data_IF_333399191797
#
_entry.id   IF_333399191797
#
_cell.length_a   1.000
_cell.length_b   1.000
_cell.length_c   1.000
_cell.angle_alpha   90.00
_cell.angle_beta   90.00
_cell.angle_gamma   90.00
#
_symmetry.space_group_name_H-M   'P 1'
#
loop_
_entity.id
_entity.type
_entity.pdbx_description
1 polymer ?
#
# COMPACT_ATOMS: atom_id res chain seq x y z
N UNK A 1 7.49 2.81 4.48
CA UNK A 1 6.43 2.81 5.61
C UNK A 1 6.36 3.82 6.85
N UNK A 2 5.17 4.25 6.98
CA UNK A 2 4.89 5.27 8.24
C UNK A 2 5.77 4.84 9.38
N UNK A 3 6.91 5.15 10.25
CA UNK A 3 7.49 4.46 11.36
C UNK A 3 6.37 5.01 12.30
N UNK A 4 6.00 6.67 12.57
CA UNK A 4 5.82 6.87 13.75
C UNK A 4 4.23 6.10 13.94
N UNK A 5 3.44 5.34 12.81
CA UNK A 5 2.11 4.81 13.41
C UNK A 5 2.05 3.44 12.93
N UNK A 6 3.64 2.94 13.34
CA UNK A 6 3.94 1.46 13.44
C UNK A 6 2.98 0.49 14.26
N UNK A 7 2.86 0.97 15.55
CA UNK A 7 2.12 0.06 16.47
C UNK A 7 0.06 0.65 16.03
N UNK A 8 -0.13 1.45 15.73
CA UNK A 8 -1.21 1.70 15.23
C UNK A 8 -1.55 1.09 13.79
N UNK A 9 -0.55 0.85 12.96
CA UNK A 9 -1.07 0.16 11.88
C UNK A 9 -1.00 -1.51 12.14
N UNK A 10 -0.04 -2.30 13.04
CA UNK A 10 -0.46 -3.05 13.53
C UNK A 10 -1.49 -3.71 14.42
N UNK A 11 -2.23 -2.38 14.99
CA UNK A 11 -3.37 -2.61 15.55
C UNK A 11 -4.64 -2.50 14.62
N UNK A 12 -4.65 -1.79 13.47
CA UNK A 12 -5.68 -1.65 12.88
C UNK A 12 -5.82 -2.75 11.80
N UNK A 13 -4.34 -3.63 11.61
CA UNK A 13 -4.30 -4.62 10.40
C UNK A 13 -4.84 -5.81 11.40
N UNK A 14 -5.24 -5.72 12.60
CA UNK A 14 -6.29 -7.07 13.43
C UNK A 14 -7.05 -6.72 13.74
N UNK A 15 -7.52 -5.54 13.77
CA UNK A 15 -8.67 -4.96 14.42
C UNK A 15 -9.76 -4.45 12.94
N UNK A 16 -9.01 -4.25 12.29
CA UNK A 16 -10.04 -3.45 10.99
C UNK A 16 -9.72 -4.15 9.72
N UNK A 17 -10.60 -5.02 9.33
CA UNK A 17 -10.54 -6.01 8.05
C UNK A 17 -10.22 -4.76 6.62
N UNK A 18 -10.95 -3.70 6.80
CA UNK A 18 -10.76 -2.85 5.36
C UNK A 18 -9.57 -2.16 5.63
N UNK A 19 -8.97 -2.08 6.72
CA UNK A 19 -7.45 -1.65 6.71
C UNK A 19 -6.22 -2.77 6.50
N UNK A 20 -6.82 -3.70 7.02
CA UNK A 20 -5.62 -5.29 6.46
C UNK A 20 -5.57 -5.74 5.17
N UNK A 21 -7.32 -4.81 4.32
CA UNK A 21 -7.13 -5.30 2.75
C UNK A 21 -6.38 -4.23 2.36
N UNK A 22 -6.61 -3.19 2.33
CA UNK A 22 -5.91 -2.12 1.91
C UNK A 22 -3.97 -2.23 2.05
N UNK A 23 -3.53 -2.86 3.41
CA UNK A 23 -2.28 -3.30 3.12
C UNK A 23 -1.91 -3.74 2.30
N UNK A 24 -2.84 -5.18 2.16
CA UNK A 24 -2.35 -6.51 1.86
C UNK A 24 -1.88 -6.29 0.38
N UNK A 25 -3.16 -5.08 -0.49
CA UNK A 25 -3.25 -5.05 -1.56
C UNK A 25 -1.86 -4.00 -1.91
N UNK A 26 -1.59 -3.21 -1.12
CA UNK A 26 -0.39 -2.19 -1.42
C UNK A 26 0.76 -2.82 -1.88
N UNK A 27 1.06 -4.28 -0.52
CA UNK A 27 1.98 -4.82 -0.46
C UNK A 27 2.38 -5.82 -2.06
N UNK A 28 1.09 -5.98 -2.23
CA UNK A 28 0.90 -6.84 -3.44
C UNK A 28 1.09 -5.80 -4.59
N UNK A 29 0.71 -4.22 -4.96
CA UNK A 29 1.50 -3.79 -5.98
C UNK A 29 2.55 -3.35 -5.63
N UNK A 30 3.19 -3.35 -4.45
CA UNK A 30 4.83 -3.19 -3.92
C UNK A 30 5.70 -3.91 -4.65
N UNK A 31 5.02 -5.52 -4.98
CA UNK A 31 5.82 -6.46 -4.92
C UNK A 31 5.65 -6.50 -6.53
N UNK A 32 4.71 -6.12 -7.24
CA UNK A 32 3.81 -6.54 -8.53
C UNK A 32 5.25 -5.50 -9.16
N UNK A 33 5.10 -3.87 -8.91
CA UNK A 33 5.92 -2.70 -9.59
C UNK A 33 7.72 -3.39 -9.15
N UNK A 34 7.79 -3.99 -8.28
CA UNK A 34 9.73 -4.31 -7.77
C UNK A 34 9.57 -5.44 -9.11
N UNK A 35 8.84 -6.45 -9.40
CA UNK A 35 8.83 -7.53 -10.14
C UNK A 35 9.19 -6.76 -11.53
N UNK A 36 8.01 -5.87 -11.93
CA UNK A 36 8.26 -5.23 -13.49
C UNK A 36 9.05 -4.87 -13.91
N UNK A 37 9.97 -4.10 -12.19
CA UNK A 37 10.86 -2.98 -12.68
C UNK A 37 12.52 -3.90 -12.70
N UNK A 38 12.37 -5.20 -12.18
CA UNK A 38 13.17 -6.31 -12.08
C UNK A 38 13.31 -6.96 -13.93
N UNK A 39 12.65 -6.50 -14.27
CA UNK A 39 12.07 -7.28 -15.91
C UNK A 39 12.15 -8.58 -15.78
N UNK A 40 11.32 -9.29 -14.54
CA UNK A 40 10.86 -10.40 -14.21
C UNK A 40 9.52 -10.94 -15.09
N UNK A 41 8.56 -9.65 -14.98
CA UNK A 41 7.45 -9.57 -16.04
C UNK A 41 7.56 -8.84 -16.96
N UNK A 42 7.17 -8.68 -18.02
CA UNK A 42 6.72 -7.99 -19.07
C UNK A 42 5.83 -7.15 -18.42
N UNK A 43 6.29 -5.85 -18.39
CA UNK A 43 5.46 -4.44 -17.77
C UNK A 43 5.93 -3.34 -19.13
N UNK A 44 4.63 -2.55 -19.49
CA UNK A 44 5.24 -1.47 -20.31
C UNK A 44 5.28 -0.32 -19.07
N UNK A 45 5.92 0.76 -19.64
CA UNK A 45 6.04 1.60 -18.43
C UNK A 45 5.03 2.21 -18.16
N UNK A 46 3.98 2.78 -19.43
CA UNK A 46 2.55 3.20 -18.60
C UNK A 46 1.91 2.26 -17.48
N UNK A 47 2.17 0.91 -17.75
CA UNK A 47 1.42 0.04 -16.83
C UNK A 47 1.97 0.08 -15.11
N UNK A 48 3.31 0.08 -15.29
CA UNK A 48 4.30 0.42 -14.09
C UNK A 48 3.67 1.63 -13.53
N UNK A 49 3.61 2.98 -14.36
CA UNK A 49 3.12 4.29 -14.07
C UNK A 49 1.91 4.24 -13.03
N UNK A 50 0.67 3.64 -13.87
CA UNK A 50 -0.37 3.15 -13.24
C UNK A 50 -0.30 2.62 -12.35
N UNK A 51 0.25 1.06 -11.86
CA UNK A 51 0.70 0.81 -10.77
C UNK A 51 1.20 1.46 -9.72
N UNK A 52 1.86 2.67 -9.38
CA UNK A 52 2.53 3.79 -8.72
C UNK A 52 1.72 4.30 -8.41
N UNK A 53 0.72 4.94 -9.48
CA UNK A 53 -0.51 5.55 -9.08
C UNK A 53 -1.50 5.26 -7.95
N UNK A 54 -1.61 3.89 -8.22
CA UNK A 54 -2.71 2.99 -7.01
C UNK A 54 -1.99 3.04 -6.43
N UNK A 55 -0.60 2.30 -5.86
CA UNK A 55 0.04 2.27 -5.00
C UNK A 55 -0.12 3.64 -3.82
N UNK A 56 0.31 4.31 -4.80
CA UNK A 56 0.08 6.53 -3.76
C UNK A 56 -1.19 6.17 -3.51
N UNK A 57 -2.25 6.12 -4.13
CA UNK A 57 -3.38 6.22 -3.17
C UNK A 57 -4.09 5.20 -2.57
N UNK A 58 -3.55 3.64 -2.18
CA UNK A 58 -3.95 3.14 -1.03
C UNK A 58 -2.96 3.57 0.19
N UNK A 59 -1.46 4.12 -0.15
CA UNK A 59 -0.74 4.69 0.94
C UNK A 59 -1.61 5.95 1.36
N UNK A 60 -2.04 6.68 0.54
CA UNK A 60 -2.98 8.13 1.27
C UNK A 60 -4.16 7.98 2.26
N UNK A 61 -4.86 6.84 1.71
CA UNK A 61 -6.12 6.25 2.08
C UNK A 61 -5.44 5.58 3.90
N UNK A 62 -4.48 4.58 3.31
CA UNK A 62 -4.19 3.92 4.84
C UNK A 62 -3.70 5.29 5.63
N UNK A 63 -2.96 6.38 5.26
CA UNK A 63 -2.82 7.38 6.07
C UNK A 63 -4.07 8.35 6.79
N UNK A 64 -5.45 8.10 5.50
CA UNK A 64 -6.11 8.77 6.56
C UNK A 64 -6.90 7.99 7.22
N UNK A 65 -7.50 6.62 7.17
CA UNK A 65 -7.62 6.05 8.55
C UNK A 65 -6.92 6.27 9.67
N UNK A 66 -5.37 6.16 9.40
CA UNK A 66 -4.55 6.47 10.50
C UNK A 66 -4.44 7.46 11.30
N UNK A 67 -4.81 8.57 10.60
CA UNK A 67 -5.18 10.10 11.20
C UNK A 67 -6.40 10.10 11.51
N UNK A 68 -7.50 9.49 11.31
CA UNK A 68 -8.53 9.14 11.50
C UNK A 68 -8.57 8.60 13.29
N UNK A 69 -7.98 7.36 13.06
CA UNK A 69 -8.08 6.41 14.04
C UNK A 69 -6.59 7.47 15.31
N UNK A 70 -5.89 8.28 15.28
CA UNK A 70 -5.00 8.84 16.01
C UNK A 70 -5.66 10.22 16.40
N UNK A 71 -6.82 10.74 16.07
CA UNK A 71 -7.75 12.11 16.27
C UNK A 71 -8.59 11.70 17.34
#
# INVERSE_FOLDING_TARGET
>A
MFPEFRELITQLKNSDTHFSRLFDKHNELDQRIKNMESNIELATNDEIEVLKREKLHIKDELYAILKKKSA
#
